data_IF_627519771464
#
_entry.id   IF_627519771464
#
_cell.length_a   1.000
_cell.length_b   1.000
_cell.length_c   1.000
_cell.angle_alpha   90.00
_cell.angle_beta   90.00
_cell.angle_gamma   90.00
#
_symmetry.space_group_name_H-M   'P 1'
#
loop_
_entity.id
_entity.type
_entity.pdbx_description
1 polymer ?
#
# COMPACT_ATOMS: atom_id res chain seq x y z
N UNK A 1 6.07 -20.03 -18.58
CA UNK A 1 5.00 -20.28 -19.34
C UNK A 1 4.69 -22.00 -19.04
N UNK A 2 5.84 -22.90 -19.74
CA UNK A 2 5.63 -24.14 -19.54
C UNK A 2 5.81 -24.62 -17.76
N UNK A 3 6.76 -24.33 -17.14
CA UNK A 3 6.33 -24.23 -15.81
C UNK A 3 5.15 -23.79 -14.98
N UNK A 4 4.55 -22.53 -15.36
CA UNK A 4 3.24 -22.37 -14.85
C UNK A 4 2.20 -23.31 -15.15
N UNK A 5 2.19 -23.91 -16.84
CA UNK A 5 0.97 -24.62 -16.82
C UNK A 5 0.83 -25.95 -16.21
N UNK A 6 2.12 -26.30 -16.24
CA UNK A 6 3.35 -27.55 -15.13
C UNK A 6 1.96 -27.71 -13.74
N UNK A 7 2.54 -26.20 -12.96
CA UNK A 7 1.89 -26.11 -11.40
C UNK A 7 0.57 -25.52 -11.59
N UNK A 8 -0.03 -25.33 -12.51
CA UNK A 8 -1.61 -25.45 -12.61
C UNK A 8 -2.57 -26.20 -13.09
N UNK A 9 -1.68 -27.37 -13.51
CA UNK A 9 -2.21 -28.55 -14.19
C UNK A 9 -2.82 -28.04 -15.41
N UNK A 10 -2.29 -27.37 -16.35
CA UNK A 10 -3.13 -26.92 -17.56
C UNK A 10 -1.92 -26.90 -18.59
N UNK A 11 -2.02 -26.97 -19.95
CA UNK A 11 -1.12 -26.69 -21.46
C UNK A 11 -0.54 -25.45 -21.35
N UNK A 12 0.36 -24.87 -22.08
CA UNK A 12 0.84 -23.87 -22.30
C UNK A 12 -0.05 -23.35 -22.99
N UNK A 13 -0.36 -23.53 -24.05
CA UNK A 13 -1.12 -23.60 -25.29
C UNK A 13 -2.61 -22.54 -24.71
N UNK A 14 -3.02 -23.45 -23.94
CA UNK A 14 -4.30 -22.81 -23.29
C UNK A 14 -4.04 -21.77 -22.10
N UNK A 15 -3.03 -21.51 -22.10
CA UNK A 15 -2.23 -19.95 -21.22
C UNK A 15 -2.19 -18.77 -22.24
N UNK A 16 -1.88 -19.46 -23.32
CA UNK A 16 -1.32 -18.28 -24.23
C UNK A 16 -2.63 -17.79 -25.04
N UNK A 17 -4.16 -18.32 -24.98
CA UNK A 17 -5.06 -17.96 -25.16
C UNK A 17 -5.34 -16.57 -24.31
N UNK A 18 -5.04 -16.69 -23.47
CA UNK A 18 -5.20 -15.20 -22.21
C UNK A 18 -3.91 -14.20 -22.41
N UNK A 19 -3.01 -14.88 -22.34
CA UNK A 19 -1.75 -13.75 -21.80
C UNK A 19 -0.53 -13.99 -23.04
N UNK A 20 -0.03 -13.06 -24.08
CA UNK A 20 0.85 -13.28 -24.85
C UNK A 20 2.20 -13.76 -24.35
N UNK A 21 2.56 -13.42 -23.12
CA UNK A 21 3.93 -13.46 -21.79
C UNK A 21 3.54 -13.88 -20.66
N UNK A 22 4.56 -14.66 -20.43
CA UNK A 22 4.72 -14.22 -18.58
C UNK A 22 4.90 -12.59 -17.76
N UNK A 23 5.01 -11.51 -18.91
CA UNK A 23 5.25 -10.29 -18.48
C UNK A 23 3.85 -10.08 -18.45
N UNK A 24 2.74 -10.46 -19.21
CA UNK A 24 1.51 -10.13 -19.31
C UNK A 24 0.41 -10.60 -18.31
N UNK A 25 0.89 -11.78 -18.08
CA UNK A 25 0.45 -12.37 -16.54
C UNK A 25 0.66 -11.78 -15.81
N UNK A 26 1.99 -11.10 -15.33
CA UNK A 26 2.65 -10.58 -14.16
C UNK A 26 2.13 -8.90 -14.14
N UNK A 27 1.70 -7.92 -15.13
CA UNK A 27 0.81 -7.28 -15.09
C UNK A 27 -0.73 -7.54 -14.67
N UNK A 28 -0.93 -8.37 -15.57
CA UNK A 28 -2.72 -9.16 -14.80
C UNK A 28 -2.40 -9.14 -13.61
N UNK A 29 -1.82 -9.95 -13.01
CA UNK A 29 -1.79 -9.85 -11.61
C UNK A 29 -1.12 -8.61 -10.73
N UNK A 30 -0.40 -7.93 -10.89
CA UNK A 30 -0.35 -7.03 -10.04
C UNK A 30 -1.78 -5.87 -10.25
N UNK A 31 -2.29 -5.64 -11.42
CA UNK A 31 -3.37 -4.99 -11.70
C UNK A 31 -4.33 -5.52 -10.42
N UNK A 32 -4.49 -6.80 -10.79
CA UNK A 32 -5.57 -7.49 -9.27
C UNK A 32 -5.12 -7.55 -7.73
N UNK A 33 -3.65 -7.34 -7.90
CA UNK A 33 -3.18 -7.11 -6.58
C UNK A 33 -3.24 -5.24 -5.72
N UNK A 34 -3.40 -4.86 -6.76
CA UNK A 34 -3.51 -3.38 -6.68
C UNK A 34 -4.95 -2.96 -6.35
N UNK A 35 -6.47 -4.16 -6.88
CA UNK A 35 -7.73 -3.77 -6.37
C UNK A 35 -7.97 -4.32 -5.33
N UNK A 36 -7.16 -5.41 -4.93
CA UNK A 36 -7.45 -5.87 -3.96
C UNK A 36 -6.91 -5.42 -2.54
N UNK A 37 -5.83 -4.70 -2.71
CA UNK A 37 -5.21 -3.62 -2.06
C UNK A 37 -6.00 -2.48 -1.82
N UNK A 38 -6.50 -2.03 -2.89
CA UNK A 38 -7.47 -1.06 -2.32
C UNK A 38 -9.00 -1.42 -1.91
N UNK A 39 -9.25 -2.67 -1.79
CA UNK A 39 -10.51 -3.00 -1.54
C UNK A 39 -10.38 -3.41 -0.31
N UNK A 40 -8.96 -3.36 0.65
CA UNK A 40 -8.84 -3.49 1.97
C UNK A 40 -8.77 -2.51 2.47
N UNK A 41 -8.40 -0.88 1.68
CA UNK A 41 -7.81 0.52 1.90
C UNK A 41 -9.91 1.41 2.29
N UNK A 42 -10.18 0.82 1.00
CA UNK A 42 -11.77 1.81 1.06
C UNK A 42 -12.77 1.47 2.31
N UNK A 43 -12.71 0.54 3.19
CA UNK A 43 -13.19 0.04 4.61
C UNK A 43 -12.78 1.15 5.49
N UNK A 44 -11.50 0.97 5.26
CA UNK A 44 -10.15 1.49 6.55
C UNK A 44 -10.25 3.31 6.10
N UNK A 45 -10.61 3.85 5.32
CA UNK A 45 -10.46 5.39 4.87
C UNK A 45 -11.99 5.65 5.18
N UNK A 46 -13.35 4.83 5.39
CA UNK A 46 -14.05 5.56 6.15
C UNK A 46 -14.47 5.88 7.25
N UNK A 47 -13.25 5.76 8.30
CA UNK A 47 -12.98 6.14 9.99
C UNK A 47 -13.20 7.64 9.68
N UNK A 48 -14.45 8.14 10.37
CA UNK A 48 -14.64 9.50 10.62
C UNK A 48 -13.19 10.56 10.98
N UNK A 49 -12.57 9.89 12.47
CA UNK A 49 -11.62 10.27 13.06
C UNK A 49 -10.40 10.44 11.79
N UNK A 50 -9.70 11.57 11.34
CA UNK A 50 -8.59 10.98 10.25
C UNK A 50 -7.22 10.60 11.39
N UNK A 51 -7.21 10.66 12.59
CA UNK A 51 -5.52 10.16 13.36
C UNK A 51 -6.53 8.52 13.70
N UNK A 52 -7.41 8.18 13.79
CA UNK A 52 -7.92 7.01 13.74
C UNK A 52 -8.30 6.32 12.51
N UNK A 53 -8.40 6.87 11.19
CA UNK A 53 -8.24 6.26 10.01
C UNK A 53 -6.87 6.12 9.46
N UNK A 54 -6.07 6.91 10.04
CA UNK A 54 -4.38 7.05 9.92
C UNK A 54 -3.87 5.58 10.31
N UNK A 55 -4.54 5.12 11.06
CA UNK A 55 -4.30 4.10 11.67
C UNK A 55 -4.82 2.67 11.12
N UNK A 56 -5.96 2.97 10.95
CA UNK A 56 -6.71 1.59 10.36
C UNK A 56 -6.39 1.70 8.90
N UNK A 57 -5.34 2.22 8.63
CA UNK A 57 -5.08 2.73 6.82
C UNK A 57 -4.10 1.80 6.88
N UNK A 58 -3.14 2.81 8.01
CA UNK A 58 -1.58 1.46 8.21
C UNK A 58 -1.81 0.52 8.48
N UNK A 59 -2.72 -0.27 9.14
CA UNK A 59 -3.11 -1.98 9.46
C UNK A 59 -3.37 -2.33 8.29
N UNK A 60 -4.44 -1.58 7.34
CA UNK A 60 -4.74 -2.30 6.11
C UNK A 60 -3.75 -2.32 5.10
N UNK A 61 -2.85 -1.25 4.90
CA UNK A 61 -1.97 -1.36 3.92
C UNK A 61 -0.57 -2.52 4.51
N UNK A 62 -0.42 -2.17 5.34
CA UNK A 62 0.60 -3.40 6.13
C UNK A 62 0.21 -5.26 6.09
N UNK A 63 -1.16 -5.34 6.69
CA UNK A 63 -1.53 -6.10 7.00
C UNK A 63 -1.74 -7.03 5.56
N UNK A 64 -2.60 -6.16 4.43
CA UNK A 64 -2.05 -6.38 2.71
C UNK A 64 -1.04 -7.27 2.50
N UNK A 65 0.19 -6.78 3.15
CA UNK A 65 1.64 -7.05 2.50
C UNK A 65 1.62 -8.24 3.41
N UNK A 66 1.60 -8.23 4.47
CA UNK A 66 2.15 -9.45 5.33
C UNK A 66 1.50 -10.90 5.45
N UNK A 67 0.25 -10.65 4.70
CA UNK A 67 -0.95 -11.90 4.99
C UNK A 67 -0.95 -12.39 3.26
N UNK A 68 -0.59 -11.74 2.35
CA UNK A 68 0.15 -12.20 0.65
C UNK A 68 1.83 -11.68 0.71
N UNK A 69 2.42 -12.47 0.65
CA UNK A 69 4.05 -11.85 0.47
C UNK A 69 4.29 -11.98 -0.52
N UNK A 70 3.86 -12.89 -1.44
CA UNK A 70 3.84 -12.92 -2.59
C UNK A 70 3.27 -12.49 -3.83
N UNK A 71 2.34 -12.18 -3.88
CA UNK A 71 1.43 -11.05 -4.44
C UNK A 71 1.88 -8.99 -3.59
N UNK A 72 2.62 -9.24 -3.06
CA UNK A 72 3.47 -7.45 -2.10
C UNK A 72 4.94 -7.44 -3.10
N UNK A 73 5.55 -8.69 -3.38
CA UNK A 73 6.88 -8.81 -3.83
C UNK A 73 6.69 -8.26 -5.34
N UNK A 74 5.75 -9.37 -6.25
CA UNK A 74 5.05 -9.12 -7.35
C UNK A 74 4.96 -7.67 -7.38
N UNK A 75 4.09 -7.04 -6.75
CA UNK A 75 3.96 -5.60 -6.99
C UNK A 75 4.62 -4.81 -6.97
N UNK A 76 5.50 -4.75 -5.65
CA UNK A 76 6.30 -3.81 -4.92
C UNK A 76 8.29 -4.04 -5.12
N UNK A 77 8.49 -4.97 -5.40
CA UNK A 77 9.65 -5.83 -5.03
C UNK A 77 10.23 -6.76 -6.38
N UNK A 78 9.63 -6.42 -7.51
CA UNK A 78 9.93 -7.20 -8.46
C UNK A 78 10.19 -6.31 -9.52
N UNK A 79 9.69 -6.53 -10.85
CA UNK A 79 9.79 -5.66 -12.03
C UNK A 79 9.40 -4.55 -12.13
N UNK A 80 9.66 -3.19 -11.88
CA UNK A 80 8.73 -1.94 -11.53
C UNK A 80 8.18 -1.46 -13.12
N UNK A 81 8.50 -2.17 -14.28
CA UNK A 81 7.91 -2.19 -15.50
C UNK A 81 6.36 -3.03 -15.66
N UNK A 82 6.10 -3.73 -14.55
CA UNK A 82 4.85 -4.16 -14.46
C UNK A 82 3.76 -3.37 -13.55
N UNK A 83 4.03 -2.88 -12.83
CA UNK A 83 3.36 -1.30 -12.39
C UNK A 83 3.16 0.11 -13.10
N UNK A 84 4.34 0.45 -14.08
CA UNK A 84 4.09 1.36 -14.17
C UNK A 84 2.77 1.91 -15.25
N UNK A 85 2.17 0.98 -15.66
CA UNK A 85 0.51 1.50 -16.11
C UNK A 85 -0.27 1.38 -14.90
N UNK A 86 -0.19 1.12 -14.09
CA UNK A 86 -1.32 1.09 -12.75
C UNK A 86 -0.84 2.18 -12.01
N UNK A 87 -0.24 3.09 -12.18
CA UNK A 87 0.11 4.71 -11.44
C UNK A 87 0.39 5.39 -12.27
N UNK A 88 -0.30 5.57 -13.78
CA UNK A 88 -0.32 6.49 -14.92
C UNK A 88 -1.46 7.71 -14.51
N UNK A 89 -2.31 7.63 -14.12
CA UNK A 89 -3.22 8.51 -13.47
C UNK A 89 -4.19 8.26 -12.16
N UNK A 90 -5.09 9.50 -11.72
CA UNK A 90 -5.81 8.80 -10.75
C UNK A 90 -7.24 8.02 -10.88
N UNK A 91 -7.22 7.59 -11.57
CA UNK A 91 -8.73 6.20 -12.05
C UNK A 91 -7.62 5.08 -12.06
N UNK A 92 -6.69 5.47 -12.17
CA UNK A 92 -6.02 3.35 -12.17
C UNK A 92 -6.12 2.69 -10.62
N UNK A 93 -5.89 1.59 -10.77
CA UNK A 93 -5.82 1.23 -9.10
C UNK A 93 -4.98 1.40 -8.47
N UNK A 94 -3.87 1.89 -8.79
CA UNK A 94 -2.49 2.26 -7.91
C UNK A 94 -2.70 3.94 -7.81
N UNK A 95 -3.30 4.44 -8.51
CA UNK A 95 -3.74 6.02 -8.55
C UNK A 95 -4.75 6.04 -7.44
N UNK A 96 -5.99 5.53 -7.39
CA UNK A 96 -6.94 4.97 -6.82
C UNK A 96 -6.67 4.63 -4.92
N UNK A 97 -5.90 4.07 -5.12
CA UNK A 97 -5.01 3.50 -3.90
C UNK A 97 -4.43 4.42 -2.91
N UNK A 98 -3.39 5.14 -4.06
CA UNK A 98 -2.24 6.55 -3.84
C UNK A 98 -3.66 7.32 -3.12
N UNK A 99 -4.63 7.82 -3.93
CA UNK A 99 -5.72 8.99 -3.46
C UNK A 99 -6.19 8.89 -2.06
N UNK A 100 -6.36 7.59 -1.08
CA UNK A 100 -6.81 7.64 -0.14
C UNK A 100 -5.85 7.82 0.81
N UNK A 101 -4.35 8.07 0.62
CA UNK A 101 -3.31 8.70 1.81
C UNK A 101 -3.67 9.55 1.00
N UNK A 102 -3.93 10.61 0.18
CA UNK A 102 -3.88 11.84 -0.04
C UNK A 102 -5.15 12.40 0.90
N UNK A 103 -6.23 11.95 0.64
CA UNK A 103 -7.57 12.36 0.85
C UNK A 103 -7.54 11.91 2.46
N UNK A 104 -6.56 11.17 3.55
CA UNK A 104 -6.31 11.22 4.23
C UNK A 104 -5.87 12.27 5.35
N UNK A 105 -5.04 12.46 4.31
CA UNK A 105 -3.85 14.06 5.00
C UNK A 105 -4.57 15.13 4.96
N UNK A 106 -5.49 15.31 3.75
CA UNK A 106 -6.36 16.14 3.84
C UNK A 106 -7.37 16.33 5.12
N UNK A 107 -7.73 15.21 5.39
CA UNK A 107 -8.76 15.21 6.10
C UNK A 107 -7.52 15.27 7.64
N UNK A 108 -6.40 15.17 8.20
CA UNK A 108 -5.60 15.19 8.80
C UNK A 108 -5.52 16.84 9.76
N UNK A 109 -5.27 17.53 8.05
CA UNK A 109 -5.28 19.14 8.36
C UNK A 109 -6.35 19.60 8.28
N UNK A 110 -7.85 19.32 7.98
CA UNK A 110 -8.87 19.83 8.51
C UNK A 110 -9.31 19.99 9.90
N UNK A 111 -9.11 17.95 10.56
CA UNK A 111 -9.23 18.61 11.68
C UNK A 111 -7.80 19.07 12.15
N UNK A 112 -6.96 19.88 12.21
CA UNK A 112 -5.96 20.61 12.85
C UNK A 112 -4.96 19.50 13.38
N UNK A 113 -4.74 17.98 12.81
CA UNK A 113 -3.76 17.13 13.28
C UNK A 113 -2.22 17.34 12.81
N UNK A 114 -3.16 18.21 11.77
CA UNK A 114 -1.33 18.16 10.82
C UNK A 114 -1.49 19.48 10.58
N UNK A 115 -0.16 20.54 10.54
CA UNK A 115 -0.08 22.11 9.88
C UNK A 115 -0.22 22.34 8.79
N UNK A 116 -0.95 23.43 8.57
CA UNK A 116 -1.79 23.48 6.77
C UNK A 116 -0.46 24.03 6.32
N UNK A 117 1.06 24.52 6.42
CA UNK A 117 2.23 24.09 5.64
C UNK A 117 2.82 23.11 5.34
N UNK A 118 2.50 21.60 6.21
CA UNK A 118 2.70 20.87 5.35
C UNK A 118 2.17 20.19 3.72
N UNK A 119 2.57 20.24 2.98
CA UNK A 119 2.17 19.86 1.61
C UNK A 119 1.18 18.26 1.32
N UNK A 120 -0.03 18.62 1.05
CA UNK A 120 -0.44 17.37 1.27
C UNK A 120 -0.10 16.29 0.34
N UNK A 121 0.33 16.15 -0.80
CA UNK A 121 0.91 15.20 -1.64
C UNK A 121 2.34 14.45 -1.49
N UNK A 122 3.74 15.60 -0.27
CA UNK A 122 4.47 14.89 -0.10
C UNK A 122 4.39 14.23 0.49
N UNK A 123 3.19 14.81 1.82
CA UNK A 123 2.87 13.68 3.06
C UNK A 123 2.59 12.72 2.89
N UNK A 124 1.54 12.35 1.98
CA UNK A 124 1.14 10.95 1.62
C UNK A 124 1.84 9.76 0.85
N UNK A 125 3.08 10.66 -0.41
CA UNK A 125 4.06 9.77 -0.45
C UNK A 125 4.99 9.43 1.22
N UNK A 126 5.50 10.15 1.63
CA UNK A 126 6.29 9.65 3.14
C UNK A 126 5.38 8.74 3.95
N UNK A 127 4.12 8.40 3.93
CA UNK A 127 3.20 7.53 4.42
C UNK A 127 3.46 6.69 3.81
N UNK A 128 3.05 6.63 2.47
CA UNK A 128 3.21 5.12 1.84
C UNK A 128 4.41 4.95 1.81
N UNK A 129 5.90 5.62 1.72
CA UNK A 129 7.25 5.10 1.89
C UNK A 129 7.12 4.23 3.39
N UNK A 130 6.57 5.35 4.47
CA UNK A 130 6.70 4.52 5.67
C UNK A 130 5.90 3.28 5.65
N UNK A 131 4.48 2.89 5.43
CA UNK A 131 4.09 1.80 5.24
C UNK A 131 4.60 0.49 4.56
N UNK A 132 5.32 0.84 3.05
CA UNK A 132 5.98 0.17 2.46
C UNK A 132 7.24 -0.14 2.92
N UNK A 133 7.83 0.67 3.67
CA UNK A 133 9.24 0.40 4.46
C UNK A 133 8.81 -0.52 5.39
N UNK A 134 7.77 -0.79 6.12
CA UNK A 134 7.81 -1.69 7.13
C UNK A 134 7.47 -3.00 6.90
N UNK A 135 6.56 -2.96 5.84
CA UNK A 135 6.16 -4.26 4.57
C UNK A 135 7.21 -4.93 4.18
N UNK A 136 8.12 -4.06 3.79
CA UNK A 136 9.42 -4.68 3.05
C UNK A 136 10.77 -5.12 3.73
N UNK A 137 10.57 -4.08 5.44
CA UNK A 137 11.94 -4.70 6.38
C UNK A 137 11.21 -6.30 6.31
N UNK A 138 10.04 -5.79 6.90
CA UNK A 138 9.30 -7.63 7.55
C UNK A 138 9.71 -8.56 6.30
N UNK A 139 9.54 -8.63 5.19
CA UNK A 139 9.84 -9.25 4.34
C UNK A 139 10.92 -10.16 3.85
N UNK A 140 12.01 -8.92 3.87
CA UNK A 140 13.18 -9.03 3.25
C UNK A 140 14.47 -9.33 4.22
N UNK A 141 14.62 -8.49 5.60
CA UNK A 141 15.42 -8.73 6.94
C UNK A 141 14.31 -9.43 7.87
N UNK A 142 14.78 -11.17 8.23
CA UNK A 142 14.63 -11.85 9.50
C UNK A 142 14.94 -11.28 10.65
N UNK A 143 15.99 -10.37 10.68
CA UNK A 143 16.82 -10.07 12.15
C UNK A 143 16.20 -8.16 12.47
N UNK A 144 15.28 -7.95 11.66
CA UNK A 144 14.56 -6.47 11.32
C UNK A 144 13.84 -6.28 10.60
N UNK A 145 12.81 -5.21 11.00
CA UNK A 145 12.56 -4.36 12.72
C UNK A 145 12.49 -5.51 13.50
N UNK A 146 12.73 -5.40 15.14
CA UNK A 146 12.46 -6.29 16.07
C UNK A 146 11.51 -6.39 16.97
N UNK A 147 10.53 -4.41 16.93
CA UNK A 147 9.31 -4.31 16.96
C UNK A 147 8.48 -5.22 16.54
N UNK A 148 7.15 -5.55 17.08
CA UNK A 148 5.76 -5.83 16.49
C UNK A 148 5.16 -4.92 15.30
N UNK A 149 4.43 -5.26 14.55
CA UNK A 149 3.86 -4.24 13.71
C UNK A 149 2.79 -3.35 14.05
N UNK A 150 2.46 -3.62 14.86
CA UNK A 150 0.97 -3.13 15.91
C UNK A 150 2.22 -1.66 16.66
N UNK A 151 3.48 -1.94 17.87
CA UNK A 151 4.17 -1.29 18.18
C UNK A 151 4.47 -0.17 16.64
N UNK A 152 4.92 -0.94 15.71
CA UNK A 152 5.01 0.35 14.75
C UNK A 152 4.39 1.32 14.06
N UNK A 153 3.18 0.41 13.95
CA UNK A 153 2.18 1.65 13.71
C UNK A 153 1.52 2.33 15.01
N UNK A 154 1.11 1.99 15.86
CA UNK A 154 1.17 3.15 17.00
C UNK A 154 2.18 3.80 17.03
N UNK A 155 3.52 3.89 17.03
CA UNK A 155 4.47 5.17 16.95
C UNK A 155 4.26 5.64 15.98
N UNK A 156 4.14 5.08 14.55
CA UNK A 156 3.87 5.93 13.38
C UNK A 156 3.03 7.00 13.42
N UNK A 157 1.72 5.95 13.93
CA UNK A 157 0.26 7.05 13.93
C UNK A 157 0.63 7.97 15.22
N UNK A 158 0.99 8.05 16.35
CA UNK A 158 1.36 8.62 17.35
C UNK A 158 2.21 9.60 17.32
N UNK A 159 3.35 9.95 16.09
CA UNK A 159 4.18 11.12 16.04
C UNK A 159 3.47 12.54 15.43
N UNK A 160 2.23 12.18 14.98
CA UNK A 160 1.28 13.34 14.40
C UNK A 160 0.61 14.22 15.53
N UNK A 161 0.43 13.06 16.41
CA UNK A 161 -0.34 13.63 17.85
C UNK A 161 0.53 14.79 18.40
N UNK A 162 2.10 14.70 18.19
CA UNK A 162 2.61 15.33 19.13
C UNK A 162 3.32 16.80 19.31
N UNK A 163 2.22 17.36 17.58
CA UNK A 163 2.77 18.81 17.50
C UNK A 163 1.44 19.25 18.29
N UNK A 164 0.24 18.79 18.28
CA UNK A 164 -1.40 19.47 18.70
C UNK A 164 -1.28 20.12 20.30
N UNK A 165 -0.46 19.28 20.72
CA UNK A 165 -0.08 19.60 22.47
C UNK A 165 0.80 20.85 22.95
N UNK A 166 1.41 21.31 21.27
CA UNK A 166 2.36 22.37 21.59
C UNK A 166 1.67 23.70 20.98
N UNK A 167 0.42 24.01 20.76
CA UNK A 167 -0.45 25.33 20.85
C UNK A 167 -1.05 25.96 22.13
N UNK A 168 -1.16 25.17 22.81
CA UNK A 168 -2.09 25.64 23.95
C UNK A 168 -1.15 26.24 25.34
N UNK A 169 0.24 26.90 24.91
CA UNK A 169 1.36 27.46 25.72
C UNK A 169 1.39 29.11 25.39
#
# INVERSE_FOLDING_TARGET
MRKLAEAIEYSPAAIYLHFKSRDAIARALCLQGFEEMLARLEPAAAEPLAVRRLRALAEAYIGFGLEDPETYRLLFMTDPEFTTDIFRGPEDAGGRAFQVLVQLVEALKDQGEVADTVPVVPLAEVLWGAFHGVVSLKLTCPVFPTSSVDQLVETLTGLCSLRSAKRTS
#
